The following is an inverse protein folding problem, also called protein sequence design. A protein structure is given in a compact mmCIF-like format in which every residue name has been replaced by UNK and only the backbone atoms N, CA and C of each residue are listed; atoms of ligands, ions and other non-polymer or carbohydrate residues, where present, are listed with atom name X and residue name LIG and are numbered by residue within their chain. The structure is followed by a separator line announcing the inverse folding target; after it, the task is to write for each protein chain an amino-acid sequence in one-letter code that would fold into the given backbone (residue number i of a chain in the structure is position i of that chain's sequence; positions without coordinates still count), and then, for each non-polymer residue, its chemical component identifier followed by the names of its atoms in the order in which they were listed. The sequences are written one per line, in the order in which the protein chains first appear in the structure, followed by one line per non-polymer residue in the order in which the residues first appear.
data_IF_924095222903
#
_entry.id   IF_924095222903
#
_cell.length_a   1.000
_cell.length_b   1.000
_cell.length_c   1.000
_cell.angle_alpha   90.00
_cell.angle_beta   90.00
_cell.angle_gamma   90.00
#
_symmetry.space_group_name_H-M   'P 1'
#
loop_
_entity.id
_entity.type
_entity.pdbx_description
1 polymer ?
#
# COMPACT_ATOMS: atom_id res chain seq x y z
N UNK A 1 19.31 -3.34 3.39
CA UNK A 1 19.29 -2.71 2.46
C UNK A 1 20.85 -1.99 2.20
N UNK A 2 21.29 -2.19 0.79
CA UNK A 2 22.65 -1.87 0.75
C UNK A 2 22.76 0.27 1.23
N UNK A 3 23.79 0.75 1.11
CA UNK A 3 24.07 2.02 0.89
C UNK A 3 23.50 3.08 -0.31
N UNK A 4 24.14 2.09 -1.80
CA UNK A 4 23.64 2.11 -3.12
C UNK A 4 22.01 2.66 -3.32
N UNK A 5 21.21 1.82 -2.10
CA UNK A 5 19.95 1.48 -2.35
C UNK A 5 19.28 2.64 -1.60
N UNK A 6 19.83 3.06 -0.37
CA UNK A 6 19.60 4.45 0.69
C UNK A 6 19.67 5.41 -0.74
N UNK A 7 20.80 5.47 -1.02
CA UNK A 7 21.08 6.96 -1.69
C UNK A 7 20.07 7.00 -2.74
N UNK A 8 19.88 5.92 -3.68
CA UNK A 8 18.97 6.00 -4.84
C UNK A 8 17.66 6.23 -3.79
N UNK A 9 17.11 5.84 -3.21
CA UNK A 9 15.72 6.64 -2.55
C UNK A 9 15.58 8.06 -1.77
N UNK A 10 16.85 8.14 -1.16
CA UNK A 10 16.93 9.88 -0.94
C UNK A 10 16.48 10.81 -1.95
N UNK A 11 17.68 10.18 -2.94
CA UNK A 11 17.42 11.11 -4.42
C UNK A 11 16.18 11.08 -4.96
N UNK A 12 15.21 9.73 -4.72
CA UNK A 12 13.94 9.55 -5.90
C UNK A 12 12.64 10.82 -4.59
N UNK A 13 13.11 10.83 -3.42
CA UNK A 13 12.27 10.86 -2.08
C UNK A 13 12.14 12.66 -2.68
N UNK A 14 13.36 13.17 -2.69
CA UNK A 14 13.25 14.32 -2.83
C UNK A 14 13.55 15.20 -4.04
N UNK A 15 13.09 14.89 -5.15
CA UNK A 15 13.21 14.95 -6.62
C UNK A 15 11.80 14.01 -7.20
N UNK A 16 11.28 13.77 -6.49
CA UNK A 16 9.67 12.91 -6.72
C UNK A 16 8.76 13.90 -7.21
N UNK A 17 7.86 13.57 -7.62
CA UNK A 17 6.54 14.50 -7.80
C UNK A 17 5.81 15.01 -6.58
N UNK A 18 5.60 14.01 -5.62
CA UNK A 18 5.11 14.32 -4.32
C UNK A 18 5.32 15.75 -3.89
N UNK A 19 4.47 16.52 -3.44
CA UNK A 19 4.71 17.34 -2.30
C UNK A 19 3.73 17.79 -1.50
N UNK A 20 4.44 17.45 -0.68
CA UNK A 20 3.44 17.30 1.10
C UNK A 20 2.56 18.12 1.28
N UNK A 21 3.43 19.78 1.22
CA UNK A 21 2.78 20.78 1.48
C UNK A 21 1.52 20.90 0.37
N UNK A 22 1.47 20.83 -1.15
CA UNK A 22 0.72 21.15 -2.12
C UNK A 22 -0.86 20.61 -1.92
N UNK A 23 -1.91 21.10 -2.94
CA UNK A 23 -2.94 20.92 -2.94
C UNK A 23 -3.26 19.52 -2.69
N UNK A 24 -4.03 19.25 -1.52
CA UNK A 24 -4.32 18.08 -1.20
C UNK A 24 -4.84 16.99 -2.22
N UNK A 25 -5.90 17.91 -3.52
CA UNK A 25 -6.69 17.14 -4.23
C UNK A 25 -5.89 16.71 -5.39
N UNK A 26 -4.82 17.71 -5.52
CA UNK A 26 -3.91 16.94 -6.38
C UNK A 26 -2.92 15.72 -5.77
N UNK A 27 -2.58 15.98 -4.34
CA UNK A 27 -1.00 15.50 -4.03
C UNK A 27 -1.69 13.71 -3.74
N UNK A 28 -3.13 13.88 -3.44
CA UNK A 28 -3.63 12.21 -3.77
C UNK A 28 -3.84 11.58 -4.97
N UNK A 29 -3.98 12.28 -5.99
CA UNK A 29 -3.76 11.77 -7.26
C UNK A 29 -2.07 11.09 -7.60
N UNK A 30 -1.50 12.43 -7.57
CA UNK A 30 0.26 11.98 -7.81
C UNK A 30 0.74 10.88 -6.62
N UNK A 31 -0.07 10.96 -5.38
CA UNK A 31 0.67 9.66 -4.05
C UNK A 31 0.03 8.33 -4.90
N UNK A 32 -1.34 8.26 -5.55
CA UNK A 32 -2.19 7.26 -5.76
C UNK A 32 -1.49 6.75 -7.25
N UNK A 33 -1.32 7.29 -8.10
CA UNK A 33 -0.16 6.89 -9.38
C UNK A 33 1.25 6.47 -8.86
N UNK A 34 2.09 7.14 -8.22
CA UNK A 34 3.31 6.86 -7.79
C UNK A 34 3.71 5.27 -7.12
N UNK A 35 2.60 5.25 -6.03
CA UNK A 35 2.35 4.11 -5.45
C UNK A 35 1.66 2.85 -6.43
N UNK A 36 0.88 2.83 -6.85
CA UNK A 36 0.12 1.80 -7.80
C UNK A 36 1.06 1.80 -9.64
N UNK A 37 2.21 2.10 -9.51
CA UNK A 37 2.71 2.70 -10.99
C UNK A 37 3.11 1.73 -11.75
N UNK A 38 3.42 0.53 -10.05
CA UNK A 38 4.01 -1.29 -10.60
C UNK A 38 2.98 -2.26 -10.31
N UNK A 39 2.31 -3.24 -11.34
CA UNK A 39 1.53 -3.88 -11.03
C UNK A 39 1.96 -4.70 -9.31
N UNK A 40 0.98 -5.39 -8.88
CA UNK A 40 0.98 -6.55 -7.49
C UNK A 40 1.16 -7.77 -8.14
N UNK A 41 1.77 -8.27 -7.31
CA UNK A 41 2.11 -9.66 -7.82
C UNK A 41 0.95 -10.54 -8.48
N UNK A 42 1.50 -11.84 -9.14
CA UNK A 42 0.05 -12.03 -9.82
C UNK A 42 -0.73 -12.95 -8.35
N UNK A 43 -0.01 -13.16 -7.60
CA UNK A 43 -0.58 -13.92 -7.04
C UNK A 43 -1.46 -13.30 -5.58
N UNK A 44 -1.66 -11.74 -5.72
CA UNK A 44 -2.07 -11.04 -4.78
C UNK A 44 -2.87 -10.74 -4.95
N UNK A 45 -4.15 -11.18 -4.40
CA UNK A 45 -5.87 -11.20 -4.65
C UNK A 45 -6.33 -10.02 -3.41
N UNK A 46 -7.30 -8.69 -4.63
CA UNK A 46 -8.09 -8.10 -3.82
C UNK A 46 -9.38 -7.87 -3.91
N UNK A 47 -9.91 -8.29 -3.04
CA UNK A 47 -11.42 -8.33 -2.57
C UNK A 47 -11.71 -7.04 -1.93
N UNK A 48 -12.89 -6.19 -2.53
CA UNK A 48 -13.41 -4.99 -1.84
C UNK A 48 -14.24 -5.62 -0.77
N UNK A 49 -14.63 -5.00 0.13
CA UNK A 49 -15.23 -5.36 1.11
C UNK A 49 -15.98 -4.25 2.07
N UNK A 50 -16.59 -4.47 3.50
CA UNK A 50 -17.27 -3.46 4.56
C UNK A 50 -16.55 -3.62 5.81
N UNK A 51 -16.26 -3.47 6.68
CA UNK A 51 -16.04 -3.73 8.08
C UNK A 51 -17.37 -2.31 8.90
N UNK A 52 -18.30 -2.54 9.05
CA UNK A 52 -19.50 -2.04 9.47
C UNK A 52 -19.96 -0.99 7.76
N UNK A 53 -19.93 0.48 8.08
CA UNK A 53 -19.44 1.30 7.15
C UNK A 53 -18.24 1.68 6.67
N UNK A 54 -17.38 1.20 7.23
CA UNK A 54 -16.07 1.40 7.07
C UNK A 54 -15.74 0.83 5.52
N UNK A 55 -15.34 0.88 4.19
CA UNK A 55 -15.19 0.48 2.80
C UNK A 55 -13.41 0.27 3.32
N UNK A 56 -13.27 -1.47 2.93
CA UNK A 56 -12.06 -2.47 3.14
C UNK A 56 -11.60 -2.60 1.77
N UNK A 57 -11.02 -2.99 2.04
CA UNK A 57 -9.45 -3.87 0.56
C UNK A 57 -9.09 -5.13 1.46
N UNK A 58 -9.55 -6.25 0.74
CA UNK A 58 -8.99 -7.33 1.95
C UNK A 58 -8.00 -7.69 0.54
N UNK A 59 -6.50 -8.40 1.32
CA UNK A 59 -5.69 -8.16 0.45
C UNK A 59 -5.41 -10.04 1.12
N UNK A 60 -5.52 -11.13 0.01
CA UNK A 60 -5.05 -12.25 0.28
C UNK A 60 -3.91 -12.76 -0.52
N UNK A 61 -3.26 -13.89 -0.33
CA UNK A 61 -1.94 -14.67 -1.12
C UNK A 61 -2.71 -15.71 -1.61
N UNK A 62 -2.78 -16.13 -3.23
CA UNK A 62 -3.15 -17.25 -3.61
C UNK A 62 -2.90 -18.26 -3.03
N UNK A 63 -2.90 -19.38 -3.12
CA UNK A 63 -2.92 -20.56 -2.72
C UNK A 63 -2.20 -21.15 -1.23
N UNK A 64 -2.13 -19.54 -0.41
CA UNK A 64 -1.89 -19.29 1.13
C UNK A 64 -3.44 -19.35 2.00
N UNK A 65 -3.66 -20.27 2.60
CA UNK A 65 -4.79 -20.59 3.92
C UNK A 65 -4.10 -19.68 4.90
N UNK A 66 -5.17 -18.82 5.49
CA UNK A 66 -5.10 -17.87 6.51
C UNK A 66 -5.02 -18.11 7.48
N UNK A 67 -4.22 -17.96 8.49
CA UNK A 67 -4.33 -18.58 9.88
C UNK A 67 -4.84 -17.19 11.20
N UNK A 68 -4.80 -16.53 10.05
CA UNK A 68 -5.11 -15.12 11.43
C UNK A 68 -5.76 -13.93 10.55
N UNK A 69 -6.22 -12.69 11.26
CA UNK A 69 -6.53 -11.60 10.44
C UNK A 69 -5.70 -10.47 10.91
N UNK A 70 -5.01 -9.82 9.98
CA UNK A 70 -4.33 -8.01 10.34
C UNK A 70 -5.10 -7.60 9.62
N UNK A 71 -5.57 -6.52 10.75
CA UNK A 71 -5.89 -5.01 10.67
C UNK A 71 -5.14 -4.08 10.43
N UNK A 72 -5.32 -3.99 8.86
CA UNK A 72 -4.05 -2.83 8.72
C UNK A 72 -4.47 -1.73 7.78
N UNK A 73 -4.11 -0.21 8.64
CA UNK A 73 -4.33 0.82 8.14
C UNK A 73 -3.27 1.94 7.76
N UNK A 74 -3.69 2.17 6.09
CA UNK A 74 -2.51 2.72 5.24
C UNK A 74 -1.72 3.83 5.65
N UNK A 75 -0.50 4.14 5.50
CA UNK A 75 -0.12 5.39 5.57
C UNK A 75 -0.71 6.79 4.56
N UNK A 76 -0.14 7.80 4.65
CA UNK A 76 -0.42 8.85 3.77
C UNK A 76 -0.45 10.20 4.69
N UNK A 77 -0.08 10.13 6.05
CA UNK A 77 -0.41 11.77 6.80
C UNK A 77 -1.58 11.69 7.18
N UNK A 78 -2.59 10.82 7.50
CA UNK A 78 -4.27 11.30 7.30
C UNK A 78 -5.10 11.96 6.10
N UNK A 79 -4.15 12.41 5.15
CA UNK A 79 -4.52 13.28 3.73
C UNK A 79 -4.49 12.13 2.86
N UNK A 80 -3.74 11.25 2.60
CA UNK A 80 -3.08 10.73 1.23
C UNK A 80 -3.49 9.15 1.46
N UNK A 81 -3.72 8.18 0.16
CA UNK A 81 -3.54 6.67 0.35
C UNK A 81 -4.86 6.38 0.50
N UNK A 82 -4.62 5.02 0.31
CA UNK A 82 -5.92 4.35 0.34
C UNK A 82 -5.41 2.75 0.42
N UNK A 83 -6.64 1.74 1.07
CA UNK A 83 -6.31 0.09 1.14
C UNK A 83 -5.42 -0.34 -0.34
N UNK A 84 -5.92 0.36 -1.59
CA UNK A 84 -4.78 -0.25 -2.69
C UNK A 84 -3.53 0.55 -3.04
N UNK A 85 -3.65 1.54 -2.20
CA UNK A 85 -2.22 1.91 -2.43
C UNK A 85 -1.06 1.78 -1.68
N UNK A 86 -1.59 1.09 -0.62
CA UNK A 86 -0.79 0.40 0.22
C UNK A 86 -0.22 -1.00 0.31
N UNK A 87 -1.53 -1.87 -0.60
CA UNK A 87 -1.69 -3.37 -0.86
C UNK A 87 -0.51 -3.96 -1.43
N UNK A 88 0.31 -3.12 -2.00
CA UNK A 88 2.06 -4.10 -2.18
C UNK A 88 2.68 -4.25 -0.86
N UNK A 89 2.76 -3.35 0.17
CA UNK A 89 3.42 -3.62 1.34
C UNK A 89 2.52 -4.53 2.44
N UNK A 90 1.38 -4.28 2.22
CA UNK A 90 -0.05 -5.25 3.04
C UNK A 90 0.38 -6.72 2.30
N UNK A 91 0.48 -7.30 0.89
CA UNK A 91 0.44 -8.44 0.76
C UNK A 91 1.75 -9.05 1.45
N UNK A 92 3.01 -8.27 1.00
CA UNK A 92 4.22 -8.68 1.36
C UNK A 92 4.04 -9.24 2.96
N UNK A 93 3.80 -8.21 3.74
CA UNK A 93 3.44 -8.85 5.61
C UNK A 93 2.62 -10.00 5.21
N UNK A 94 1.32 -9.65 4.71
CA UNK A 94 0.18 -11.06 4.63
C UNK A 94 0.96 -12.43 4.40
N UNK A 95 1.92 -12.54 3.26
CA UNK A 95 2.77 -13.65 3.00
C UNK A 95 3.62 -14.20 4.08
N UNK A 96 4.62 -13.23 4.68
CA UNK A 96 4.87 -13.34 5.71
C UNK A 96 4.73 -14.10 7.08
N UNK A 97 3.09 -13.34 6.98
CA UNK A 97 2.57 -13.63 8.30
C UNK A 97 1.47 -14.65 8.63
N UNK A 98 1.37 -15.34 7.13
CA UNK A 98 0.73 -16.61 6.85
C UNK A 98 -1.43 -16.01 7.47
N UNK A 99 -1.36 -14.52 6.92
CA UNK A 99 -2.67 -13.49 7.63
C UNK A 99 -3.26 -13.04 6.30
N UNK A 100 -4.73 -13.13 6.35
CA UNK A 100 -5.55 -12.37 5.80
C UNK A 100 -5.19 -11.21 5.98
N UNK A 101 -4.75 -9.46 4.90
CA UNK A 101 -4.85 -8.39 5.59
C UNK A 101 -6.38 -8.05 5.52
N UNK A 102 -6.92 -6.78 6.09
CA UNK A 102 -8.12 -5.90 5.98
C UNK A 102 -7.84 -4.65 6.43
#
# INVERSE_FOLDING_TARGET
MSKEQRDALDTLFRNGPLDIGGDPVQQREIFTRMLTSRPLPEDVVLTPGGLGEVPVLEVGIDGVTPEGTLLWFHGGFYVFGSARTSAGLASNVARRTRTRVI
#
